data_IF_680904876365
#
_entry.id   IF_680904876365
#
_cell.length_a   1.000
_cell.length_b   1.000
_cell.length_c   1.000
_cell.angle_alpha   90.00
_cell.angle_beta   90.00
_cell.angle_gamma   90.00
#
_symmetry.space_group_name_H-M   'P 1'
#
loop_
_entity.id
_entity.type
_entity.pdbx_description
1 polymer ?
#
# COMPACT_ATOMS: atom_id res chain seq x y z
N UNK A 1 -4.41 -8.91 -21.68
CA UNK A 1 -3.39 -7.66 -22.55
C UNK A 1 -2.66 -6.76 -22.45
N UNK A 2 -1.79 -6.75 -23.23
CA UNK A 2 0.17 -6.38 -23.04
C UNK A 2 -0.09 -4.47 -22.87
N UNK A 3 0.35 -3.87 -21.63
CA UNK A 3 0.73 -3.04 -21.22
C UNK A 3 1.44 -2.35 -22.37
N UNK A 4 0.69 -1.26 -22.70
CA UNK A 4 1.68 -0.27 -23.89
C UNK A 4 3.34 -0.22 -23.58
N UNK A 5 4.34 0.02 -23.79
CA UNK A 5 5.71 0.12 -23.92
C UNK A 5 6.27 1.86 -22.95
N UNK A 6 5.16 2.56 -22.99
CA UNK A 6 5.30 3.86 -21.87
C UNK A 6 4.69 3.75 -20.50
N UNK A 7 3.84 3.24 -20.24
CA UNK A 7 3.55 2.31 -18.94
C UNK A 7 4.55 1.21 -18.23
N UNK A 8 5.59 1.92 -17.64
CA UNK A 8 6.31 1.03 -17.35
C UNK A 8 6.93 1.68 -15.84
N UNK A 9 6.91 1.04 -14.71
CA UNK A 9 7.48 1.39 -13.27
C UNK A 9 8.84 0.96 -12.77
N UNK A 10 9.77 1.85 -12.50
CA UNK A 10 11.37 1.64 -12.41
C UNK A 10 11.49 0.58 -11.08
N UNK A 11 12.29 0.07 -11.29
CA UNK A 11 12.16 -1.02 -10.14
C UNK A 11 12.58 -0.15 -8.60
N UNK A 12 11.74 -0.44 -7.66
CA UNK A 12 11.92 0.72 -6.53
C UNK A 12 13.32 -0.17 -5.85
N UNK A 13 14.00 1.50 -5.86
CA UNK A 13 15.72 1.47 -5.20
C UNK A 13 15.91 2.46 -4.04
N UNK A 14 16.44 2.76 -3.26
CA UNK A 14 17.00 3.54 -2.43
C UNK A 14 16.82 3.65 -0.71
N UNK A 15 17.53 4.54 -0.14
CA UNK A 15 17.66 3.83 1.12
C UNK A 15 15.86 4.64 1.56
N UNK A 16 15.29 5.65 1.46
CA UNK A 16 13.79 6.00 1.75
C UNK A 16 12.80 5.16 1.47
N UNK A 17 12.78 3.98 0.67
CA UNK A 17 12.25 3.12 0.34
C UNK A 17 11.91 2.27 0.88
N UNK A 18 13.17 1.77 1.30
CA UNK A 18 13.43 0.95 2.29
C UNK A 18 13.25 1.14 4.06
N UNK A 19 13.63 2.29 4.20
CA UNK A 19 13.22 3.07 5.93
C UNK A 19 11.43 2.87 5.78
N UNK A 20 10.99 3.30 4.73
CA UNK A 20 9.36 3.70 4.75
C UNK A 20 8.72 2.04 4.91
N UNK A 21 9.28 1.29 4.34
CA UNK A 21 9.01 -0.58 3.98
C UNK A 21 9.12 -1.37 5.56
N UNK A 22 10.02 -0.76 5.75
CA UNK A 22 10.47 -1.23 7.51
C UNK A 22 9.29 -0.63 8.94
N UNK A 23 9.54 1.02 8.09
CA UNK A 23 8.54 1.20 9.66
C UNK A 23 7.26 0.93 9.54
N UNK A 24 6.54 0.27 8.01
CA UNK A 24 5.03 0.33 7.88
C UNK A 24 4.93 -1.10 8.58
N UNK A 25 5.63 -2.01 8.25
CA UNK A 25 6.02 -3.42 8.86
C UNK A 25 6.37 -3.54 10.28
N UNK A 26 7.20 -2.52 10.92
CA UNK A 26 6.98 -2.22 12.14
C UNK A 26 6.12 -2.09 12.76
N UNK A 27 5.54 -1.04 12.68
CA UNK A 27 4.08 -0.70 13.47
C UNK A 27 2.88 -1.01 12.88
N UNK A 28 2.77 -2.51 12.15
CA UNK A 28 1.98 -3.23 11.26
C UNK A 28 0.94 -2.15 10.55
N UNK A 29 1.17 -1.26 10.17
CA UNK A 29 0.21 -0.51 9.38
C UNK A 29 -0.46 -1.44 8.28
N UNK A 30 -0.98 -0.49 6.96
CA UNK A 30 -1.43 -1.39 5.96
C UNK A 30 -1.30 0.32 4.95
N UNK A 31 -0.81 -0.19 3.68
CA UNK A 31 -0.67 1.13 2.74
C UNK A 31 -1.93 1.08 1.44
N UNK A 32 -2.45 1.97 0.99
CA UNK A 32 -3.09 1.63 -0.29
C UNK A 32 -2.10 1.70 -1.19
N UNK A 33 -0.30 2.07 -1.29
CA UNK A 33 0.45 2.00 -2.40
C UNK A 33 0.48 0.50 -2.35
N UNK A 34 0.99 0.33 -1.63
CA UNK A 34 1.05 -1.76 -1.21
C UNK A 34 -0.38 -2.61 -1.56
N UNK A 35 -1.08 -2.24 -1.14
CA UNK A 35 -3.06 -3.15 -1.25
C UNK A 35 -3.19 -2.90 -2.32
N UNK A 36 -3.14 -1.55 -3.40
CA UNK A 36 -4.03 -1.27 -4.51
C UNK A 36 -2.58 -1.64 -5.39
N UNK A 37 -1.88 -2.19 -5.41
CA UNK A 37 -0.53 -2.66 -6.33
C UNK A 37 -0.48 -0.98 -7.32
N UNK A 38 0.03 -0.24 -6.38
CA UNK A 38 0.36 1.40 -6.88
C UNK A 38 1.30 0.94 -8.04
N UNK A 39 1.61 1.78 -9.23
CA UNK A 39 2.32 1.26 -9.89
C UNK A 39 3.39 2.47 -9.40
N UNK A 40 3.12 3.31 -8.97
CA UNK A 40 4.04 4.77 -8.41
C UNK A 40 4.54 4.16 -6.65
N UNK A 41 4.55 3.65 -6.37
CA UNK A 41 5.03 2.80 -4.83
C UNK A 41 6.76 3.01 -5.10
N UNK A 42 7.17 2.76 -5.81
CA UNK A 42 9.08 3.26 -5.02
C UNK A 42 8.96 4.69 -5.52
N UNK A 43 8.40 5.62 -6.46
CA UNK A 43 8.44 6.87 -6.79
C UNK A 43 8.25 7.54 -5.07
N UNK A 44 7.17 7.43 -4.67
CA UNK A 44 6.47 8.08 -3.50
C UNK A 44 6.89 7.95 -2.21
N UNK A 45 7.39 6.73 -2.41
CA UNK A 45 8.30 6.26 -1.07
C UNK A 45 10.02 6.66 -1.59
N UNK A 46 10.09 6.87 -1.96
CA UNK A 46 11.31 7.06 -2.44
C UNK A 46 11.59 8.62 -2.04
N UNK A 47 10.40 9.58 -2.46
CA UNK A 47 10.25 10.98 -1.70
C UNK A 47 9.72 10.84 -0.67
N UNK A 48 9.55 9.91 0.37
CA UNK A 48 9.24 10.08 1.35
C UNK A 48 7.95 10.15 1.63
N UNK A 49 6.75 9.94 0.82
CA UNK A 49 5.57 10.01 0.85
C UNK A 49 4.83 8.59 0.92
N UNK A 50 3.57 8.21 1.50
CA UNK A 50 2.79 7.20 1.50
C UNK A 50 1.71 7.36 2.50
N UNK A 51 0.35 6.84 1.49
CA UNK A 51 -1.09 6.80 2.05
C UNK A 51 -1.58 5.99 2.80
N UNK A 52 -1.26 6.19 4.24
CA UNK A 52 -1.94 4.67 5.27
C UNK A 52 -3.30 4.47 4.14
N UNK A 53 -4.03 2.69 4.30
CA UNK A 53 -4.87 2.12 4.80
C UNK A 53 -5.35 1.90 6.32
N UNK A 54 -6.34 2.26 6.39
CA UNK A 54 -7.02 2.12 7.80
C UNK A 54 -7.83 0.83 7.86
N UNK A 55 -7.89 0.41 8.53
CA UNK A 55 -9.14 -1.09 8.77
C UNK A 55 -8.34 -2.06 8.14
N UNK A 56 -7.33 -2.29 8.41
CA UNK A 56 -6.30 -3.66 7.39
C UNK A 56 -6.58 -3.24 6.00
N UNK A 57 -6.22 -4.67 5.43
CA UNK A 57 -5.87 -4.87 4.03
C UNK A 57 -7.10 -5.65 3.23
N UNK A 58 -8.39 -5.36 3.74
CA UNK A 58 -9.59 -6.35 3.49
C UNK A 58 -10.58 -5.78 3.09
N UNK A 59 -11.46 -5.38 2.17
CA UNK A 59 -12.45 -4.35 2.16
C UNK A 59 -13.61 -5.23 1.66
N UNK A 60 -14.70 -5.13 2.67
CA UNK A 60 -15.93 -5.72 2.26
C UNK A 60 -17.09 -5.37 0.69
N UNK A 61 -16.31 -4.64 -0.06
CA UNK A 61 -16.81 -4.07 -0.96
C UNK A 61 -15.68 -4.80 -2.39
N UNK A 62 -16.28 -5.00 -3.48
CA UNK A 62 -15.90 -5.91 -4.71
C UNK A 62 -16.20 -4.38 -5.37
N UNK A 63 -15.18 -3.59 -5.75
CA UNK A 63 -14.91 -2.68 -6.57
C UNK A 63 -14.19 -3.41 -8.13
N UNK A 64 -14.93 -3.11 -9.25
CA UNK A 64 -14.26 -4.13 -10.49
C UNK A 64 -12.94 -3.47 -10.70
N UNK A 65 -12.03 -2.26 -10.38
CA UNK A 65 -10.63 -1.67 -10.85
C UNK A 65 -9.89 -2.26 -9.55
N UNK A 66 -10.77 -2.30 -8.39
CA UNK A 66 -9.81 -2.34 -6.97
C UNK A 66 -9.18 -3.64 -7.06
N UNK A 67 -7.59 -3.39 -6.69
CA UNK A 67 -6.78 -4.34 -6.47
C UNK A 67 -6.94 -4.84 -5.20
N UNK A 68 -7.11 -4.71 -3.75
CA UNK A 68 -7.46 -4.65 -2.22
C UNK A 68 -7.92 -5.72 -2.18
N UNK A 69 -7.60 -7.00 -1.30
CA UNK A 69 -8.28 -8.14 -1.16
C UNK A 69 -9.68 -7.88 -0.30
N UNK A 70 -10.52 -8.65 -1.54
CA UNK A 70 -11.91 -8.59 -0.59
C UNK A 70 -12.44 -9.97 0.34
N UNK A 71 -13.12 -9.69 1.40
CA UNK A 71 -13.79 -10.39 2.29
C UNK A 71 -14.57 -9.58 3.62
N UNK A 72 -14.16 -10.66 4.34
CA UNK A 72 -15.49 -10.02 5.79
C UNK A 72 -14.97 -9.41 6.12
N UNK A 73 -13.88 -8.43 6.08
CA UNK A 73 -12.97 -7.59 7.04
C UNK A 73 -12.42 -8.69 8.19
N UNK A 74 -11.30 -7.52 8.65
CA UNK A 74 -10.69 -8.23 10.34
C UNK A 74 -11.11 -7.37 11.33
N UNK A 75 -11.39 -7.85 12.44
CA UNK A 75 -11.42 -7.20 13.81
C UNK A 75 -10.99 -6.01 13.88
N UNK A 76 -11.42 -5.07 14.60
CA UNK A 76 -11.20 -3.77 14.17
C UNK A 76 -10.12 -3.53 15.14
N UNK A 77 -9.01 -3.04 15.36
CA UNK A 77 -7.99 -2.25 15.83
C UNK A 77 -7.96 -1.04 16.35
N UNK A 78 -8.95 -0.96 17.63
CA UNK A 78 -8.81 0.21 17.99
C UNK A 78 -7.53 1.33 18.61
N UNK A 79 -6.48 0.59 18.53
CA UNK A 79 -5.13 0.87 18.71
C UNK A 79 -4.15 1.46 17.29
N UNK A 80 -5.04 1.85 16.28
CA UNK A 80 -4.09 1.30 14.89
C UNK A 80 -4.12 2.91 14.70
N UNK A 81 -5.01 3.88 15.29
CA UNK A 81 -4.58 5.21 15.29
C UNK A 81 -3.54 5.66 15.92
N UNK A 82 -2.46 5.06 17.20
CA UNK A 82 -1.86 5.69 17.94
C UNK A 82 -0.56 4.89 17.04
N UNK A 83 -0.34 4.03 15.99
CA UNK A 83 0.62 3.24 15.29
C UNK A 83 0.73 4.73 14.42
N UNK A 84 0.31 5.54 13.92
CA UNK A 84 0.25 5.96 12.59
C UNK A 84 1.30 7.04 13.26
#
# INVERSE_FOLDING_TARGET
MRKPRWIKSPVPIGKNFTKLKSLVAQNKLNTVCEEAKCPNLGECWGLGTLTFMILGDTCTRSCGFCAVKTGAGLNIDYLEPKRL
#
